data_IF_037384393986
#
_entry.id   IF_037384393986
#
_cell.length_a   1.000
_cell.length_b   1.000
_cell.length_c   1.000
_cell.angle_alpha   90.00
_cell.angle_beta   90.00
_cell.angle_gamma   90.00
#
_symmetry.space_group_name_H-M   'P 1'
#
loop_
_entity.id
_entity.type
_entity.pdbx_description
1 polymer ?
#
# COMPACT_ATOMS: atom_id res chain seq x y z
N UNK A 1 46.81 -8.71 -74.19
CA UNK A 1 48.00 -9.56 -73.53
C UNK A 1 47.99 -9.82 -71.74
N UNK A 2 47.43 -10.90 -71.38
CA UNK A 2 47.75 -11.27 -70.11
C UNK A 2 49.29 -11.34 -69.87
N UNK A 3 49.62 -11.11 -68.54
CA UNK A 3 50.07 -12.03 -67.26
C UNK A 3 49.00 -12.38 -65.75
N UNK A 4 49.19 -13.40 -65.17
CA UNK A 4 48.08 -13.93 -64.44
C UNK A 4 48.97 -13.86 -62.88
N UNK A 5 47.54 -14.26 -62.33
CA UNK A 5 47.72 -14.55 -60.72
C UNK A 5 46.27 -14.97 -59.86
N UNK A 6 46.45 -16.19 -60.11
CA UNK A 6 45.64 -17.12 -59.00
C UNK A 6 44.55 -17.64 -58.43
N UNK A 7 43.43 -18.41 -58.85
CA UNK A 7 42.68 -18.73 -58.09
C UNK A 7 42.74 -20.29 -57.53
N UNK A 8 42.61 -20.95 -56.44
CA UNK A 8 42.53 -22.02 -55.80
C UNK A 8 42.18 -21.93 -54.67
N UNK A 9 40.61 -22.33 -54.44
CA UNK A 9 39.80 -23.37 -54.07
C UNK A 9 39.89 -24.11 -52.68
N UNK A 10 38.45 -23.90 -52.65
CA UNK A 10 38.18 -24.15 -51.09
C UNK A 10 38.24 -25.59 -50.82
N UNK A 11 38.48 -25.83 -50.03
CA UNK A 11 38.78 -27.44 -49.19
C UNK A 11 37.47 -27.60 -48.28
N UNK A 12 37.12 -28.55 -48.97
CA UNK A 12 35.44 -28.98 -48.56
C UNK A 12 35.65 -29.79 -46.60
N UNK A 13 34.85 -28.79 -46.00
CA UNK A 13 35.10 -29.56 -44.44
C UNK A 13 34.00 -31.08 -45.03
N UNK A 14 34.97 -31.75 -44.42
CA UNK A 14 34.28 -33.14 -44.28
C UNK A 14 32.54 -33.31 -43.52
N UNK A 15 32.02 -33.62 -44.47
CA UNK A 15 30.51 -34.00 -43.62
C UNK A 15 30.84 -35.23 -42.48
N UNK A 16 30.35 -34.21 -41.28
CA UNK A 16 30.13 -35.32 -40.11
C UNK A 16 29.13 -36.42 -40.12
N UNK A 17 29.63 -37.49 -39.81
CA UNK A 17 28.95 -38.87 -39.26
C UNK A 17 27.26 -38.32 -38.63
N UNK A 18 26.61 -38.96 -38.78
CA UNK A 18 25.10 -39.25 -38.10
C UNK A 18 25.31 -38.87 -36.49
N UNK A 19 26.56 -40.29 -36.01
CA UNK A 19 26.76 -40.27 -34.72
C UNK A 19 27.58 -38.98 -33.98
N UNK A 20 28.28 -37.83 -34.44
CA UNK A 20 28.99 -36.86 -34.06
C UNK A 20 27.76 -35.85 -34.41
N UNK A 21 26.38 -35.79 -34.84
CA UNK A 21 25.55 -35.21 -34.69
C UNK A 21 24.53 -35.41 -33.45
N UNK A 22 24.54 -36.91 -32.92
CA UNK A 22 23.63 -36.78 -31.47
C UNK A 22 24.52 -37.50 -30.34
N UNK A 23 25.87 -35.97 -30.47
CA UNK A 23 26.37 -35.58 -29.05
C UNK A 23 26.54 -34.29 -29.00
N UNK A 24 25.64 -33.57 -29.32
CA UNK A 24 25.19 -32.23 -28.70
C UNK A 24 24.40 -32.47 -27.75
N UNK A 25 24.66 -31.67 -26.36
CA UNK A 25 23.81 -32.30 -25.26
C UNK A 25 22.59 -30.81 -26.15
N UNK A 26 21.64 -31.28 -26.07
CA UNK A 26 20.06 -30.71 -26.69
C UNK A 26 19.72 -29.42 -25.43
N UNK A 27 20.23 -29.41 -24.36
CA UNK A 27 19.65 -28.95 -23.09
C UNK A 27 21.22 -27.81 -22.30
N UNK A 28 21.06 -27.17 -22.15
CA UNK A 28 22.23 -26.28 -21.74
C UNK A 28 22.11 -27.22 -20.48
N UNK A 29 23.65 -27.55 -19.83
CA UNK A 29 24.16 -27.89 -18.76
C UNK A 29 23.89 -27.12 -17.75
N UNK A 30 22.92 -27.15 -16.60
CA UNK A 30 22.88 -26.54 -15.66
C UNK A 30 24.24 -26.58 -14.75
N UNK A 31 25.08 -25.50 -14.46
CA UNK A 31 26.60 -25.33 -13.91
C UNK A 31 26.78 -25.26 -12.75
N UNK A 32 25.37 -25.41 -11.91
CA UNK A 32 25.07 -25.00 -10.38
C UNK A 32 24.92 -26.23 -10.03
N UNK A 33 25.60 -26.71 -8.69
CA UNK A 33 25.55 -27.94 -7.60
C UNK A 33 24.11 -28.34 -6.84
N UNK A 34 23.11 -28.68 -7.08
CA UNK A 34 22.11 -29.82 -6.84
C UNK A 34 22.41 -30.51 -5.82
N UNK A 35 21.38 -30.15 -4.72
CA UNK A 35 21.01 -30.89 -3.48
C UNK A 35 20.29 -31.79 -3.88
N UNK A 36 20.36 -33.17 -2.93
CA UNK A 36 19.43 -34.42 -3.54
C UNK A 36 18.29 -33.88 -2.61
N UNK A 37 17.33 -34.55 -4.21
CA UNK A 37 15.71 -33.73 -4.41
C UNK A 37 15.65 -32.66 -5.08
N UNK A 38 16.53 -32.09 -5.24
CA UNK A 38 16.40 -30.84 -6.36
C UNK A 38 16.74 -31.00 -7.48
N UNK A 39 15.93 -30.48 -8.75
CA UNK A 39 15.46 -30.71 -9.63
C UNK A 39 15.86 -29.98 -10.94
N UNK A 40 16.07 -29.98 -12.02
CA UNK A 40 16.56 -28.45 -13.28
C UNK A 40 16.41 -29.55 -14.39
N UNK A 41 15.26 -28.40 -15.03
CA UNK A 41 15.06 -28.91 -16.14
C UNK A 41 15.19 -27.26 -17.20
N UNK A 42 15.49 -27.23 -18.55
CA UNK A 42 15.53 -26.12 -19.36
C UNK A 42 13.73 -25.50 -19.24
N UNK A 43 14.05 -24.27 -18.73
CA UNK A 43 12.23 -23.41 -19.01
C UNK A 43 11.96 -23.51 -20.24
N UNK A 44 11.03 -23.62 -20.61
CA UNK A 44 10.17 -23.81 -21.74
C UNK A 44 9.29 -23.49 -21.68
N UNK A 45 8.42 -21.90 -21.14
CA UNK A 45 7.07 -21.70 -20.32
C UNK A 45 6.95 -20.19 -21.45
N UNK A 46 6.31 -19.50 -21.35
CA UNK A 46 6.10 -18.39 -21.59
C UNK A 46 6.97 -17.36 -20.97
N UNK A 47 7.58 -16.14 -21.70
CA UNK A 47 8.90 -15.54 -21.60
C UNK A 47 9.71 -16.21 -21.87
N UNK A 48 9.94 -17.70 -21.82
CA UNK A 48 11.28 -18.15 -22.22
C UNK A 48 12.67 -17.51 -23.06
N UNK A 49 14.11 -17.27 -22.65
CA UNK A 49 14.94 -16.52 -23.27
C UNK A 49 15.48 -17.60 -23.79
N UNK A 50 15.74 -18.95 -24.35
CA UNK A 50 16.44 -20.08 -25.10
C UNK A 50 17.34 -20.28 -23.93
N UNK A 51 18.58 -20.42 -24.34
CA UNK A 51 20.08 -20.95 -23.74
C UNK A 51 19.86 -20.10 -22.50
N UNK A 52 20.14 -21.04 -21.06
CA UNK A 52 20.49 -20.25 -20.01
C UNK A 52 19.34 -19.86 -19.33
N UNK A 53 18.21 -20.25 -19.32
CA UNK A 53 16.91 -20.32 -18.71
C UNK A 53 16.59 -21.81 -18.31
N UNK A 54 16.55 -21.67 -16.58
CA UNK A 54 15.89 -23.28 -15.98
C UNK A 54 14.80 -22.93 -15.39
N UNK A 55 14.28 -24.16 -14.93
CA UNK A 55 13.22 -24.41 -14.28
C UNK A 55 13.88 -24.97 -13.01
N UNK A 56 14.33 -24.53 -11.92
CA UNK A 56 14.37 -25.38 -10.57
C UNK A 56 13.59 -25.50 -9.65
N UNK A 57 13.76 -26.98 -9.07
CA UNK A 57 12.38 -27.27 -7.76
C UNK A 57 13.17 -27.63 -6.86
N UNK A 58 13.02 -26.98 -5.81
CA UNK A 58 13.25 -27.41 -4.78
C UNK A 58 13.42 -28.44 -4.20
N UNK A 59 14.09 -28.91 -2.81
CA UNK A 59 13.59 -30.32 -2.04
C UNK A 59 12.32 -30.12 -1.70
N UNK A 60 11.54 -29.23 -1.44
CA UNK A 60 10.17 -29.19 -1.01
C UNK A 60 9.17 -28.53 -1.67
N UNK A 61 9.54 -28.88 -3.40
CA UNK A 61 8.74 -28.85 -3.89
C UNK A 61 7.99 -27.51 -4.67
N UNK A 62 8.90 -26.67 -4.30
CA UNK A 62 8.98 -25.39 -4.50
C UNK A 62 9.85 -25.17 -6.38
N UNK A 63 8.78 -24.66 -7.43
CA UNK A 63 9.51 -24.14 -8.08
C UNK A 63 10.06 -22.49 -8.76
N UNK A 64 11.02 -22.62 -9.37
CA UNK A 64 11.56 -21.29 -9.43
C UNK A 64 12.19 -21.23 -10.88
N UNK A 65 12.10 -20.35 -11.57
CA UNK A 65 13.09 -19.51 -12.62
C UNK A 65 14.24 -19.35 -12.55
N UNK A 66 15.19 -20.04 -13.03
CA UNK A 66 16.89 -19.03 -13.14
C UNK A 66 16.99 -19.12 -14.46
N UNK A 67 17.60 -17.71 -14.57
CA UNK A 67 18.33 -17.38 -15.56
C UNK A 67 19.78 -16.79 -15.98
N UNK A 68 20.45 -16.67 -16.38
CA UNK A 68 21.76 -16.18 -17.22
C UNK A 68 22.29 -14.71 -17.37
N UNK A 69 20.56 -14.52 -18.54
CA UNK A 69 20.75 -13.28 -19.35
C UNK A 69 21.92 -12.09 -19.65
N UNK A 70 21.76 -11.88 -18.23
CA UNK A 70 22.30 -10.43 -17.87
C UNK A 70 23.36 -10.84 -16.20
N UNK A 71 23.83 -11.87 -15.80
CA UNK A 71 23.87 -12.25 -14.81
C UNK A 71 23.00 -13.36 -14.22
N UNK A 72 22.97 -13.61 -12.68
CA UNK A 72 22.08 -14.64 -12.51
C UNK A 72 21.28 -14.06 -11.63
N UNK A 73 20.09 -14.91 -12.04
CA UNK A 73 19.14 -13.88 -11.53
C UNK A 73 17.84 -15.24 -11.34
N UNK A 74 17.01 -15.24 -10.27
CA UNK A 74 15.87 -15.96 -9.69
C UNK A 74 14.12 -15.87 -9.79
N UNK A 75 13.44 -15.79 -9.79
CA UNK A 75 11.86 -16.00 -9.52
C UNK A 75 11.33 -16.84 -9.28
N UNK A 76 10.09 -16.83 -8.25
CA UNK A 76 9.77 -17.96 -7.88
C UNK A 76 7.91 -18.54 -9.06
N UNK A 77 7.86 -19.45 -8.86
CA UNK A 77 6.89 -20.03 -10.16
C UNK A 77 5.70 -20.55 -9.60
N UNK A 78 4.41 -20.32 -10.15
CA UNK A 78 4.27 -19.54 -10.95
C UNK A 78 4.72 -17.98 -10.69
N UNK A 79 4.59 -17.31 -11.98
CA UNK A 79 3.79 -15.68 -11.79
C UNK A 79 2.98 -14.98 -11.36
N UNK A 80 2.80 -15.35 -10.09
CA UNK A 80 1.01 -14.93 -9.41
C UNK A 80 1.31 -13.28 -9.01
N UNK A 81 2.21 -12.99 -9.18
CA UNK A 81 2.22 -11.27 -8.76
C UNK A 81 2.76 -10.34 -9.77
N UNK A 82 1.84 -9.75 -10.64
CA UNK A 82 2.35 -8.39 -11.51
C UNK A 82 2.09 -7.74 -10.27
N UNK A 83 3.30 -7.21 -10.19
CA UNK A 83 3.93 -5.52 -9.51
C UNK A 83 3.34 -4.69 -10.82
N UNK A 84 3.57 -3.80 -11.13
CA UNK A 84 3.40 -2.70 -11.83
C UNK A 84 4.82 -2.89 -12.29
N UNK A 85 5.45 -2.97 -11.97
CA UNK A 85 6.87 -3.14 -12.49
C UNK A 85 7.42 -4.74 -12.62
N UNK A 86 6.38 -5.91 -12.97
CA UNK A 86 6.43 -7.23 -13.43
C UNK A 86 7.59 -7.81 -12.24
N UNK A 87 7.65 -7.87 -11.28
CA UNK A 87 8.26 -7.91 -9.90
C UNK A 87 9.13 -9.43 -9.91
N UNK A 88 10.34 -9.57 -10.77
CA UNK A 88 11.35 -10.38 -9.93
C UNK A 88 11.88 -9.76 -8.82
N UNK A 89 12.04 -10.90 -7.88
CA UNK A 89 13.37 -10.82 -6.99
C UNK A 89 14.16 -10.93 -7.31
N UNK A 90 14.81 -10.28 -8.47
CA UNK A 90 16.31 -9.91 -8.68
C UNK A 90 17.07 -9.85 -7.32
N UNK A 91 18.07 -10.83 -7.23
CA UNK A 91 18.61 -10.51 -5.68
C UNK A 91 20.05 -9.93 -6.00
N UNK A 92 19.89 -8.85 -5.68
CA UNK A 92 21.08 -7.74 -5.73
C UNK A 92 21.38 -7.10 -7.42
N UNK A 93 22.07 -6.51 -7.46
CA UNK A 93 22.90 -6.62 -8.84
C UNK A 93 23.75 -7.19 -9.22
N UNK A 94 24.05 -8.19 -10.06
CA UNK A 94 24.91 -9.48 -10.19
C UNK A 94 25.08 -10.24 -9.53
N UNK A 95 24.44 -11.09 -8.67
CA UNK A 95 24.62 -12.19 -7.83
C UNK A 95 25.19 -13.40 -8.62
N UNK A 96 26.08 -14.50 -7.77
CA UNK A 96 26.88 -15.18 -8.30
C UNK A 96 25.74 -16.78 -8.46
N UNK A 97 25.35 -17.84 -8.91
CA UNK A 97 24.80 -18.42 -9.04
C UNK A 97 24.85 -19.31 -7.59
N UNK A 98 25.81 -19.23 -6.75
CA UNK A 98 25.58 -19.92 -5.89
C UNK A 98 24.65 -19.00 -4.72
N UNK A 99 24.81 -17.97 -5.02
CA UNK A 99 24.11 -16.90 -4.31
C UNK A 99 22.36 -17.08 -4.67
N UNK A 100 22.42 -17.41 -5.53
CA UNK A 100 20.78 -17.95 -6.55
C UNK A 100 20.60 -19.20 -6.08
N UNK A 101 21.59 -19.88 -5.66
CA UNK A 101 20.70 -21.56 -5.21
C UNK A 101 20.73 -21.11 -3.84
N UNK A 102 21.89 -20.46 -3.11
CA UNK A 102 21.43 -20.64 -1.69
C UNK A 102 20.19 -19.71 -0.95
N UNK A 103 19.58 -18.64 -2.05
CA UNK A 103 18.97 -17.90 -1.24
C UNK A 103 17.50 -18.55 -1.92
N UNK A 104 17.35 -20.05 -2.99
CA UNK A 104 16.47 -20.37 -3.22
C UNK A 104 16.18 -21.51 -2.28
N UNK A 105 17.17 -22.26 -1.37
CA UNK A 105 16.91 -22.84 -0.70
C UNK A 105 16.36 -22.52 0.58
N UNK A 106 16.97 -21.51 0.99
CA UNK A 106 16.11 -20.47 1.76
C UNK A 106 15.08 -20.18 1.99
N UNK A 107 14.78 -19.78 0.65
CA UNK A 107 13.05 -19.49 0.52
C UNK A 107 12.46 -20.58 0.58
N UNK A 108 12.47 -21.68 0.18
CA UNK A 108 12.03 -22.32 0.03
C UNK A 108 11.96 -23.78 1.51
N UNK A 109 12.63 -23.42 2.35
CA UNK A 109 12.93 -23.77 3.70
C UNK A 109 11.86 -22.36 4.56
N UNK A 110 12.17 -21.20 4.17
CA UNK A 110 11.23 -20.45 4.72
C UNK A 110 9.80 -20.62 4.84
N UNK A 111 9.06 -21.06 3.32
CA UNK A 111 7.79 -21.13 2.79
C UNK A 111 7.26 -22.70 3.62
N UNK A 112 8.27 -24.00 3.47
CA UNK A 112 7.97 -25.00 4.56
C UNK A 112 7.54 -24.63 5.70
N UNK A 113 8.51 -23.85 6.31
CA UNK A 113 8.24 -23.44 7.68
C UNK A 113 7.07 -22.68 8.45
N UNK A 114 6.92 -21.60 7.05
CA UNK A 114 6.03 -20.84 7.01
C UNK A 114 4.43 -21.66 6.92
N UNK A 115 4.06 -22.24 6.24
CA UNK A 115 2.90 -23.27 6.12
C UNK A 115 2.51 -24.08 7.49
N UNK A 116 3.56 -25.06 7.88
CA UNK A 116 3.70 -25.86 9.05
C UNK A 116 3.11 -24.23 10.86
N UNK A 117 3.73 -23.59 10.36
CA UNK A 117 3.48 -22.56 11.68
C UNK A 117 1.90 -22.20 11.16
N UNK A 118 1.36 -21.65 10.04
CA UNK A 118 0.14 -21.23 9.70
C UNK A 118 -0.79 -22.52 9.61
N UNK A 119 -0.51 -23.57 10.03
CA UNK A 119 -1.29 -25.10 10.04
C UNK A 119 -1.74 -25.19 11.04
N UNK A 120 -0.75 -24.68 12.31
CA UNK A 120 -0.58 -24.91 13.56
C UNK A 120 -1.22 -23.81 14.36
N UNK A 121 -0.78 -22.77 14.16
CA UNK A 121 -1.37 -21.44 14.58
C UNK A 121 -1.79 -20.35 14.39
N UNK A 122 -2.49 -20.53 12.69
CA UNK A 122 -3.87 -19.79 11.91
C UNK A 122 -4.75 -19.23 12.13
N UNK A 123 -5.24 -20.42 12.83
CA UNK A 123 -6.61 -20.34 13.34
C UNK A 123 -6.91 -19.00 14.57
N UNK A 124 -5.90 -18.78 15.06
CA UNK A 124 -5.56 -17.40 16.14
C UNK A 124 -5.90 -16.36 15.56
N UNK A 125 -5.51 -16.06 14.51
CA UNK A 125 -6.36 -14.70 13.96
C UNK A 125 -7.19 -14.46 13.31
N UNK A 126 -8.18 -15.63 13.49
CA UNK A 126 -9.82 -15.33 13.17
C UNK A 126 -10.77 -14.58 14.47
N UNK A 127 -10.43 -14.44 15.71
CA UNK A 127 -10.79 -14.56 17.11
C UNK A 127 -10.69 -12.69 17.39
N UNK A 128 -12.06 -12.16 17.34
CA UNK A 128 -11.96 -10.92 18.05
C UNK A 128 -11.48 -10.54 18.93
N UNK A 129 -10.94 -9.59 19.67
CA UNK A 129 -10.00 -9.56 21.20
C UNK A 129 -10.68 -8.56 21.80
N UNK A 130 -10.98 -8.16 23.03
CA UNK A 130 -11.23 -6.68 23.84
C UNK A 130 -10.52 -5.86 23.08
N UNK A 131 -10.89 -4.56 22.80
CA UNK A 131 -10.54 -3.64 22.62
C UNK A 131 -9.52 -3.11 23.44
N UNK A 132 -8.19 -2.77 23.00
CA UNK A 132 -7.03 -2.11 23.96
C UNK A 132 -5.93 -1.90 22.96
N UNK A 133 -5.66 -0.56 23.34
CA UNK A 133 -4.91 -0.05 22.68
C UNK A 133 -3.27 0.16 23.06
N UNK A 134 -2.67 -0.81 23.92
CA UNK A 134 -1.59 -1.18 24.67
C UNK A 134 -1.22 -2.66 23.64
N UNK A 135 -0.24 -3.12 23.16
CA UNK A 135 0.21 -3.87 22.11
C UNK A 135 0.66 -5.23 23.23
N UNK A 136 -0.14 -6.28 23.89
CA UNK A 136 0.19 -7.43 24.07
C UNK A 136 0.87 -8.49 23.08
N UNK A 137 1.86 -9.01 23.69
CA UNK A 137 2.51 -9.98 23.20
C UNK A 137 2.82 -10.97 23.94
N UNK A 138 2.51 -12.52 23.10
CA UNK A 138 2.85 -13.81 23.92
C UNK A 138 3.72 -14.63 22.91
N UNK A 139 4.24 -15.39 23.23
CA UNK A 139 5.48 -16.37 22.29
C UNK A 139 4.75 -17.39 22.33
N UNK A 140 4.01 -18.17 21.41
CA UNK A 140 3.41 -19.30 21.06
C UNK A 140 4.51 -20.37 20.99
N UNK A 141 5.24 -19.99 20.87
CA UNK A 141 6.65 -21.23 20.17
C UNK A 141 8.00 -20.01 19.51
N UNK A 142 9.22 -21.04 19.64
CA UNK A 142 10.33 -20.14 19.43
C UNK A 142 10.47 -19.23 17.91
N UNK A 143 9.96 -18.28 18.09
CA UNK A 143 10.12 -16.95 16.83
C UNK A 143 8.63 -16.86 16.40
N UNK A 144 7.74 -17.21 16.95
CA UNK A 144 6.15 -16.73 16.91
C UNK A 144 5.46 -16.08 17.77
N UNK A 145 4.75 -15.33 17.43
CA UNK A 145 4.49 -14.06 18.84
C UNK A 145 2.49 -14.03 17.81
N UNK A 146 2.30 -13.89 19.00
CA UNK A 146 0.68 -13.63 19.20
C UNK A 146 0.72 -12.50 19.78
N UNK A 147 -0.11 -11.43 18.57
CA UNK A 147 0.28 -10.17 18.94
C UNK A 147 -1.62 -9.71 19.13
N UNK A 148 -2.33 -8.97 20.02
CA UNK A 148 -3.32 -8.44 20.31
C UNK A 148 -2.80 -6.71 20.39
N UNK A 149 -4.20 -6.24 19.60
CA UNK A 149 -3.77 -5.01 19.55
C UNK A 149 -5.25 -4.54 18.81
N UNK A 150 -6.10 -3.28 19.18
CA UNK A 150 -7.22 -2.97 18.43
C UNK A 150 -8.11 -3.41 18.46
N UNK A 151 -8.39 -4.37 19.13
CA UNK A 151 -9.35 -5.17 18.99
C UNK A 151 -9.12 -6.44 18.54
N UNK A 152 -8.00 -6.33 16.99
CA UNK A 152 -7.59 -7.55 16.42
C UNK A 152 -6.82 -8.54 17.07
N UNK A 153 -6.26 -9.74 16.82
CA UNK A 153 -5.20 -10.43 16.81
C UNK A 153 -4.71 -10.93 15.49
N UNK A 154 -3.20 -11.32 15.72
CA UNK A 154 -2.79 -12.38 14.79
C UNK A 154 -1.18 -12.46 14.90
N UNK A 155 -0.90 -13.08 14.30
CA UNK A 155 0.49 -14.04 14.82
C UNK A 155 1.55 -13.29 13.55
N UNK A 156 3.05 -13.12 14.28
CA UNK A 156 4.40 -12.72 13.39
C UNK A 156 5.11 -13.88 13.91
N UNK A 157 5.43 -14.15 12.81
CA UNK A 157 6.39 -15.24 12.49
C UNK A 157 7.98 -14.72 12.23
N UNK A 158 8.99 -15.13 12.86
CA UNK A 158 10.48 -14.88 12.59
C UNK A 158 10.60 -15.88 11.43
N UNK A 159 11.22 -15.47 10.16
CA UNK A 159 12.10 -16.21 9.44
C UNK A 159 13.81 -15.77 9.36
N UNK A 160 14.36 -16.74 8.09
CA UNK A 160 15.61 -15.89 8.28
C UNK A 160 16.06 -14.74 7.35
N UNK A 161 14.98 -13.83 7.00
CA UNK A 161 14.87 -12.66 6.33
C UNK A 161 14.08 -11.49 7.27
N UNK A 162 13.30 -12.43 8.72
CA UNK A 162 12.45 -11.12 9.62
C UNK A 162 11.20 -11.44 9.44
N UNK A 163 10.70 -10.89 10.51
CA UNK A 163 9.59 -10.78 11.26
C UNK A 163 8.57 -10.74 9.87
N UNK A 164 7.39 -11.74 9.81
CA UNK A 164 6.71 -11.41 8.41
C UNK A 164 5.17 -11.89 9.38
N UNK A 165 4.35 -11.43 8.86
CA UNK A 165 3.06 -11.27 8.97
C UNK A 165 1.64 -12.47 8.43
N UNK A 166 2.57 -12.78 6.99
CA UNK A 166 1.80 -13.59 6.25
C UNK A 166 1.78 -15.15 6.01
N UNK A 167 0.60 -15.84 5.66
CA UNK A 167 0.13 -17.05 5.83
C UNK A 167 1.42 -17.87 4.47
N UNK A 168 1.95 -17.13 3.76
CA UNK A 168 2.65 -17.46 2.44
C UNK A 168 4.27 -17.49 2.79
N UNK A 169 4.74 -17.12 3.98
CA UNK A 169 6.03 -16.54 4.19
C UNK A 169 6.92 -15.89 2.85
N UNK A 170 5.68 -14.89 2.36
CA UNK A 170 6.52 -13.98 1.05
C UNK A 170 7.58 -13.33 1.44
N UNK A 171 8.44 -13.24 0.48
CA UNK A 171 9.87 -12.86 0.70
C UNK A 171 10.01 -11.20 0.72
N UNK A 172 10.90 -10.46 1.37
CA UNK A 172 10.95 -9.31 1.43
C UNK A 172 11.44 -9.46 0.10
N UNK A 173 11.65 -7.63 -0.61
CA UNK A 173 12.12 -6.95 -1.45
C UNK A 173 13.87 -7.26 -1.89
N UNK A 174 13.96 -7.34 -0.58
CA UNK A 174 15.78 -7.95 -0.70
C UNK A 174 16.37 -8.88 0.00
N UNK A 175 17.11 -9.58 -0.73
CA UNK A 175 17.96 -10.96 -0.08
C UNK A 175 18.60 -10.82 0.81
N UNK A 176 19.03 -9.52 1.13
CA UNK A 176 20.17 -9.25 2.10
C UNK A 176 19.68 -8.61 3.54
N UNK A 177 18.06 -8.61 3.62
CA UNK A 177 17.39 -8.66 5.29
C UNK A 177 17.78 -9.37 6.19
N UNK A 178 17.86 -8.83 7.02
CA UNK A 178 17.87 -9.11 8.67
C UNK A 178 17.34 -9.25 9.21
N UNK A 179 16.83 -10.31 9.70
CA UNK A 179 15.47 -10.63 10.74
C UNK A 179 15.55 -9.84 12.14
N UNK A 180 17.21 -9.35 12.65
CA UNK A 180 16.62 -8.85 14.24
C UNK A 180 16.39 -7.27 13.95
N UNK A 181 15.98 -6.62 13.84
CA UNK A 181 15.37 -5.46 13.47
C UNK A 181 14.30 -5.19 14.19
N UNK A 182 14.39 -4.45 15.34
CA UNK A 182 13.47 -3.92 16.03
C UNK A 182 12.09 -3.46 15.41
N UNK A 183 12.80 -2.24 14.63
CA UNK A 183 12.14 -1.49 14.00
C UNK A 183 11.05 -2.42 12.97
N UNK A 184 11.51 -4.05 12.44
CA UNK A 184 10.32 -4.81 11.62
C UNK A 184 9.20 -5.43 12.24
N UNK A 185 9.96 -5.97 13.79
CA UNK A 185 8.90 -6.60 14.66
C UNK A 185 7.87 -5.41 14.58
N UNK A 186 8.17 -4.52 15.65
CA UNK A 186 7.52 -3.04 15.27
C UNK A 186 6.16 -3.06 14.25
N UNK A 187 6.88 -3.25 12.88
CA UNK A 187 5.89 -2.74 11.74
C UNK A 187 4.97 -4.05 11.33
N UNK A 188 6.04 -4.91 11.46
CA UNK A 188 4.73 -5.97 11.35
C UNK A 188 3.48 -6.09 12.48
N UNK A 189 3.82 -6.16 13.28
CA UNK A 189 2.60 -5.76 14.61
C UNK A 189 2.12 -4.71 13.81
N UNK A 190 2.60 -3.45 13.68
CA UNK A 190 1.56 -2.49 12.97
C UNK A 190 0.84 -3.09 11.59
N UNK A 191 1.23 -2.86 10.59
CA UNK A 191 0.55 -3.59 9.31
C UNK A 191 -0.48 -5.25 10.09
N UNK A 192 -0.15 -5.29 10.41
CA UNK A 192 -1.42 -6.50 11.74
C UNK A 192 -2.72 -6.07 12.30
N UNK A 193 -2.45 -4.75 13.02
CA UNK A 193 -2.97 -4.85 13.90
C UNK A 193 -3.94 -3.25 13.83
N UNK A 194 -3.02 -2.27 12.79
CA UNK A 194 -3.66 -1.07 12.53
C UNK A 194 -4.86 -1.46 11.94
N UNK A 195 -5.69 -2.51 10.88
CA UNK A 195 -7.26 -2.46 10.61
C UNK A 195 -7.88 -2.38 11.61
N UNK A 196 -7.72 -3.12 13.08
CA UNK A 196 -8.65 -2.89 14.30
C UNK A 196 -8.87 -1.82 14.55
N UNK A 197 -7.55 -0.46 14.39
CA UNK A 197 -8.16 0.84 14.62
C UNK A 197 -9.00 1.40 13.41
N UNK A 198 -8.46 1.44 12.15
CA UNK A 198 -9.03 1.32 11.22
C UNK A 198 -10.71 1.18 11.38
N UNK A 199 -11.02 0.16 11.64
CA UNK A 199 -12.66 -0.15 11.52
C UNK A 199 -13.39 0.47 13.12
N UNK A 200 -12.64 1.28 13.72
CA UNK A 200 -13.17 1.95 14.92
C UNK A 200 -13.94 3.37 14.13
N UNK A 201 -15.49 3.41 14.42
CA UNK A 201 -15.98 4.44 13.67
C UNK A 201 -15.76 6.22 14.42
N UNK A 202 -15.62 6.94 13.31
CA UNK A 202 -15.02 8.40 13.57
C UNK A 202 -15.96 8.85 14.80
N UNK A 203 -17.52 8.46 14.88
CA UNK A 203 -17.79 8.57 16.21
C UNK A 203 -17.90 8.34 17.26
N UNK A 204 -17.04 7.23 17.55
CA UNK A 204 -16.62 6.89 18.65
C UNK A 204 -15.04 7.28 18.95
N UNK A 205 -14.50 8.33 18.54
CA UNK A 205 -13.33 9.49 18.45
C UNK A 205 -13.86 10.32 19.27
N UNK A 206 -13.03 10.71 20.36
CA UNK A 206 -12.93 11.99 21.22
C UNK A 206 -11.87 12.64 20.98
N UNK A 207 -11.61 13.70 20.35
CA UNK A 207 -10.37 14.25 20.48
C UNK A 207 -10.24 15.27 21.69
N UNK A 208 -9.32 14.99 22.72
CA UNK A 208 -9.37 15.57 24.13
C UNK A 208 -8.47 17.08 24.20
N UNK A 209 -7.70 17.03 23.85
CA UNK A 209 -6.66 18.04 23.23
C UNK A 209 -5.44 17.67 21.87
N UNK A 210 -4.96 19.74 21.94
CA UNK A 210 -3.58 19.31 21.36
C UNK A 210 -2.51 18.57 22.22
N UNK A 211 -1.58 17.94 21.57
CA UNK A 211 -0.56 16.89 22.25
C UNK A 211 1.05 17.36 21.32
N UNK A 212 2.01 17.77 22.17
CA UNK A 212 2.96 17.98 21.81
C UNK A 212 4.23 16.93 22.23
N UNK A 213 3.89 16.08 22.88
CA UNK A 213 5.28 15.29 23.04
C UNK A 213 5.65 14.36 22.04
N UNK A 214 6.84 14.36 21.59
CA UNK A 214 7.13 14.06 20.44
C UNK A 214 8.27 12.19 20.38
N UNK A 215 7.92 11.74 21.62
CA UNK A 215 8.42 10.45 22.11
C UNK A 215 6.81 9.25 21.82
N UNK A 216 6.04 9.86 21.36
CA UNK A 216 4.52 8.95 20.95
C UNK A 216 4.68 9.12 19.08
N UNK A 217 4.13 7.61 19.40
CA UNK A 217 4.31 7.57 17.94
C UNK A 217 2.83 7.43 17.69
N UNK A 218 2.32 8.35 16.20
CA UNK A 218 0.81 8.13 15.81
C UNK A 218 0.46 6.95 15.74
N UNK A 219 -1.16 6.52 16.49
CA UNK A 219 -1.52 4.89 16.33
C UNK A 219 -1.42 4.52 15.18
N UNK A 220 -2.28 5.13 14.05
CA UNK A 220 -2.15 5.06 12.67
C UNK A 220 -0.81 4.66 12.01
N UNK A 221 0.03 5.89 11.99
CA UNK A 221 1.29 5.74 11.93
C UNK A 221 2.59 4.80 11.61
N UNK A 222 3.00 4.41 10.59
CA UNK A 222 3.66 3.22 10.11
C UNK A 222 5.53 3.66 11.09
N UNK A 223 5.49 2.48 11.98
CA UNK A 223 7.24 2.83 12.28
C UNK A 223 7.95 3.14 11.36
N UNK A 224 9.07 4.26 11.66
CA UNK A 224 10.01 5.19 10.80
C UNK A 224 10.17 5.22 9.52
N UNK A 225 10.06 4.26 8.96
CA UNK A 225 10.76 3.75 7.64
C UNK A 225 9.54 3.70 6.50
N UNK A 226 8.74 3.75 6.63
CA UNK A 226 7.39 3.90 5.14
C UNK A 226 6.94 4.81 5.21
N UNK A 227 7.29 6.20 5.47
CA UNK A 227 6.19 7.11 4.93
C UNK A 227 5.67 7.37 6.32
N UNK A 228 6.35 7.51 7.77
CA UNK A 228 5.71 8.06 8.88
C UNK A 228 4.58 9.06 8.74
N UNK A 229 4.16 9.17 9.62
CA UNK A 229 3.37 11.12 9.76
C UNK A 229 4.70 11.57 9.94
N UNK A 230 5.37 12.71 8.66
CA UNK A 230 6.06 13.60 9.22
C UNK A 230 6.44 13.59 10.89
N UNK A 231 7.35 13.79 11.37
CA UNK A 231 7.72 13.62 12.67
C UNK A 231 7.39 14.83 13.64
N UNK A 232 6.72 16.18 12.60
CA UNK A 232 6.33 17.54 13.06
C UNK A 232 5.11 17.07 13.00
N UNK A 233 4.37 16.59 12.29
CA UNK A 233 2.65 16.68 12.18
C UNK A 233 2.41 17.18 13.50
N UNK A 234 1.22 17.89 13.87
CA UNK A 234 1.04 18.13 15.38
C UNK A 234 0.06 17.13 15.74
N UNK A 235 0.29 16.54 17.17
CA UNK A 235 -0.27 15.85 17.73
C UNK A 235 -1.97 15.86 18.51
N UNK A 236 -2.45 15.29 18.63
CA UNK A 236 -3.71 15.27 19.00
C UNK A 236 -3.95 13.84 20.01
N UNK A 237 -4.28 14.14 21.48
CA UNK A 237 -4.99 13.12 22.12
C UNK A 237 -6.43 12.99 21.66
N UNK A 238 -6.46 11.43 21.80
CA UNK A 238 -7.82 11.19 21.35
C UNK A 238 -8.51 10.31 22.05
N UNK A 239 -9.52 10.09 22.82
CA UNK A 239 -10.16 8.89 23.42
C UNK A 239 -11.09 7.82 22.71
N UNK A 240 -10.52 6.64 22.41
CA UNK A 240 -11.53 5.76 21.81
C UNK A 240 -12.66 5.56 22.63
N UNK A 241 -14.25 6.16 22.45
CA UNK A 241 -15.35 5.82 23.67
C UNK A 241 -15.68 3.81 23.07
N UNK A 242 -16.43 3.26 24.41
CA UNK A 242 -17.20 2.14 24.23
C UNK A 242 -18.22 2.19 23.80
N UNK A 243 -19.34 1.87 23.65
CA UNK A 243 -20.76 1.30 23.38
C UNK A 243 -21.83 2.61 24.22
N UNK A 244 -21.08 2.62 25.58
CA UNK A 244 -22.08 3.23 26.66
C UNK A 244 -21.69 4.82 26.69
N UNK A 245 -20.58 5.17 25.61
CA UNK A 245 -19.59 6.68 25.32
C UNK A 245 -18.65 7.07 26.59
N UNK A 246 -18.66 6.01 27.47
CA UNK A 246 -16.94 6.09 28.45
C UNK A 246 -15.58 5.35 27.48
N UNK A 247 -14.72 6.42 28.20
CA UNK A 247 -13.51 6.25 27.60
C UNK A 247 -12.85 4.72 27.80
N UNK A 248 -12.79 3.69 26.80
CA UNK A 248 -12.14 2.98 26.77
C UNK A 248 -10.95 2.68 26.39
N UNK A 249 -10.16 3.93 25.75
CA UNK A 249 -8.64 4.15 26.41
C UNK A 249 -8.36 5.51 25.34
N UNK A 250 -7.04 5.35 25.22
CA UNK A 250 -6.58 6.83 24.48
C UNK A 250 -5.56 6.41 23.26
N UNK A 251 -5.64 7.03 22.49
CA UNK A 251 -4.26 7.42 21.11
C UNK A 251 -3.98 8.30 21.17
N UNK A 252 -2.54 8.40 20.24
CA UNK A 252 -2.25 9.99 19.25
C UNK A 252 -2.46 9.92 18.43
N UNK A 253 -3.11 10.84 17.79
CA UNK A 253 -3.56 10.93 15.76
C UNK A 253 -2.25 12.11 15.42
N UNK A 254 -1.61 11.75 14.83
CA UNK A 254 -1.43 13.04 13.89
C UNK A 254 -2.08 14.06 13.25
N UNK A 255 -2.15 15.65 13.02
CA UNK A 255 -3.37 16.00 12.47
C UNK A 255 -3.48 15.44 11.05
N UNK A 256 -2.39 14.94 10.05
CA UNK A 256 -3.00 14.23 8.94
C UNK A 256 -3.86 13.01 9.17
N UNK A 257 -3.33 11.92 10.17
CA UNK A 257 -4.64 11.03 10.24
C UNK A 257 -6.05 11.42 10.91
N UNK A 258 -5.54 12.08 12.06
CA UNK A 258 -6.87 12.84 12.68
C UNK A 258 -8.23 13.88 11.56
N UNK A 259 -7.13 14.33 10.43
CA UNK A 259 -7.95 14.70 9.26
C UNK A 259 -8.75 14.28 8.37
N UNK A 260 -7.94 13.06 8.19
CA UNK A 260 -8.49 11.77 7.11
C UNK A 260 -10.07 11.18 8.07
N UNK A 261 -9.88 10.93 9.38
CA UNK A 261 -11.13 10.25 10.30
C UNK A 261 -12.15 11.60 10.16
N UNK A 262 -12.20 12.62 10.29
CA UNK A 262 -12.76 13.95 10.53
C UNK A 262 -13.56 14.13 8.91
N UNK A 263 -12.51 14.22 7.75
CA UNK A 263 -12.67 14.07 6.76
C UNK A 263 -13.83 13.33 6.03
N UNK A 264 -14.49 12.41 6.77
CA UNK A 264 -15.67 10.81 6.55
C UNK A 264 -14.59 10.12 5.76
N UNK A 265 -13.43 9.89 6.15
CA UNK A 265 -12.56 8.20 5.63
C UNK A 265 -12.61 7.52 6.97
N UNK A 266 -14.14 6.78 6.77
CA UNK A 266 -14.11 5.57 7.69
C UNK A 266 -13.26 4.78 6.55
N UNK A 267 -12.07 4.42 6.06
CA UNK A 267 -11.46 3.25 5.63
C UNK A 267 -11.33 4.38 4.45
N UNK A 268 -10.50 3.43 3.57
CA UNK A 268 -9.68 4.16 2.14
C UNK A 268 -10.70 3.46 0.90
N UNK A 269 -12.17 4.03 1.59
CA UNK A 269 -13.14 3.92 0.23
C UNK A 269 -14.18 4.91 -0.01
N UNK A 270 -15.06 5.10 -0.65
CA UNK A 270 -15.21 6.02 -1.84
C UNK A 270 -15.73 7.62 -1.34
N UNK A 271 -16.78 7.93 -0.57
CA UNK A 271 -17.46 8.83 -0.70
C UNK A 271 -16.04 9.89 -0.55
N UNK A 272 -14.77 9.61 0.35
CA UNK A 272 -13.90 10.65 0.69
C UNK A 272 -13.12 10.63 -0.95
N UNK A 273 -13.08 9.70 -1.86
CA UNK A 273 -12.54 9.85 -2.96
C UNK A 273 -13.29 10.78 -3.99
N UNK A 274 -14.05 10.56 -3.70
CA UNK A 274 -15.33 11.89 -4.46
C UNK A 274 -15.05 12.92 -4.10
N UNK A 275 -14.89 13.15 -2.95
CA UNK A 275 -14.56 14.50 -2.21
C UNK A 275 -12.89 14.92 -2.15
N UNK A 276 -12.40 14.08 -2.69
CA UNK A 276 -10.81 14.20 -2.63
C UNK A 276 -10.56 14.68 -4.29
N UNK A 277 -11.20 14.11 -4.94
CA UNK A 277 -11.22 14.11 -6.60
C UNK A 277 -11.73 15.61 -6.61
N UNK A 278 -12.95 15.88 -6.38
CA UNK A 278 -13.53 17.77 -6.33
C UNK A 278 -12.26 18.98 -6.08
N UNK A 279 -12.53 18.26 -4.47
CA UNK A 279 -11.64 19.07 -4.08
C UNK A 279 -9.90 19.20 -5.28
N UNK A 280 -9.33 18.21 -5.59
CA UNK A 280 -8.46 18.14 -6.09
C UNK A 280 -8.10 18.99 -7.55
N UNK A 281 -9.52 18.20 -8.07
CA UNK A 281 -10.01 19.10 -9.48
C UNK A 281 -10.45 20.58 -9.25
N UNK A 282 -10.95 21.40 -8.65
CA UNK A 282 -11.80 22.32 -8.11
C UNK A 282 -10.21 23.15 -7.54
N UNK A 283 -9.36 22.83 -6.75
CA UNK A 283 -7.97 23.90 -6.18
C UNK A 283 -7.10 23.66 -6.84
N UNK A 284 -7.14 22.35 -8.06
CA UNK A 284 -5.37 22.45 -8.63
C UNK A 284 -4.51 22.07 -8.15
N UNK A 285 -4.23 21.68 -6.88
CA UNK A 285 -3.53 20.57 -6.14
C UNK A 285 -3.53 19.20 -6.50
N UNK A 286 -2.93 18.51 -5.97
CA UNK A 286 -2.11 17.35 -5.91
C UNK A 286 -2.72 17.36 -5.12
N UNK A 287 -3.07 15.66 -4.97
CA UNK A 287 -2.87 14.50 -3.79
C UNK A 287 -2.61 14.89 -2.70
N UNK A 288 -0.87 15.17 -3.09
CA UNK A 288 -0.13 15.47 -1.49
C UNK A 288 -0.04 17.14 -1.30
N UNK A 289 -0.69 17.95 -2.33
CA UNK A 289 -0.71 19.36 -1.34
C UNK A 289 -2.02 19.39 -0.88
N UNK A 290 -3.12 18.62 -1.06
CA UNK A 290 -4.54 18.60 -0.72
C UNK A 290 -4.12 17.61 0.82
N UNK A 291 -3.64 16.58 1.07
CA UNK A 291 -3.12 16.18 2.37
C UNK A 291 -2.21 16.97 3.23
N UNK A 292 -1.67 17.57 3.00
CA UNK A 292 -0.70 18.42 3.80
C UNK A 292 -1.72 19.69 4.37
N UNK A 293 -2.30 20.05 3.02
CA UNK A 293 -3.25 21.28 3.60
C UNK A 293 -4.34 20.74 4.47
N UNK A 294 -4.77 19.48 4.44
CA UNK A 294 -5.99 19.05 5.30
C UNK A 294 -5.40 19.04 6.53
N UNK A 295 -4.08 18.39 6.76
CA UNK A 295 -3.38 18.42 8.04
C UNK A 295 -3.27 19.59 9.04
N UNK A 296 -3.13 20.59 8.00
CA UNK A 296 -2.66 22.08 8.39
C UNK A 296 -4.01 22.67 8.90
N UNK A 297 -5.34 22.38 8.43
CA UNK A 297 -6.17 22.95 8.44
C UNK A 297 -6.97 21.74 9.73
N UNK A 298 -6.57 20.58 9.74
CA UNK A 298 -7.44 20.38 11.06
C UNK A 298 -6.25 20.33 12.48
N UNK A 299 -5.03 21.25 11.75
CA UNK A 299 -4.64 21.61 13.34
C UNK A 299 -5.51 23.10 13.71
N UNK A 300 -5.09 23.97 12.71
CA UNK A 300 -5.77 25.81 12.80
C UNK A 300 -7.04 25.61 13.64
N UNK A 301 -7.88 24.47 12.99
CA UNK A 301 -9.58 24.47 13.38
C UNK A 301 -9.49 23.35 14.51
N UNK A 302 -8.76 22.31 14.52
CA UNK A 302 -9.59 21.37 15.65
C UNK A 302 -8.40 21.89 17.14
N UNK A 303 -7.32 22.26 17.19
CA UNK A 303 -7.24 22.28 18.07
C UNK A 303 -6.98 23.40 18.86
N UNK A 304 -7.75 24.69 18.46
CA UNK A 304 -8.07 25.79 19.26
C UNK A 304 -9.20 25.57 19.68
N UNK A 305 -9.92 24.82 19.01
CA UNK A 305 -11.37 24.00 19.17
C UNK A 305 -11.60 23.12 20.54
N UNK A 306 -10.90 22.40 20.60
CA UNK A 306 -10.87 21.40 21.85
C UNK A 306 -9.78 22.34 23.13
N UNK A 307 -9.02 23.02 22.70
CA UNK A 307 -8.25 23.59 23.78
C UNK A 307 -9.09 24.45 24.56
N UNK A 308 -10.21 25.14 23.92
CA UNK A 308 -11.10 25.98 24.40
C UNK A 308 -12.57 24.67 24.87
N UNK A 309 -12.77 23.82 24.54
CA UNK A 309 -13.65 23.04 24.99
C UNK A 309 -14.67 23.36 24.13
N UNK A 310 -14.77 23.83 22.99
CA UNK A 310 -15.21 23.61 22.15
C UNK A 310 -15.59 22.56 21.40
N UNK A 311 -16.73 21.92 20.67
CA UNK A 311 -17.05 20.71 19.74
C UNK A 311 -16.02 20.94 18.71
N UNK A 312 -15.40 19.60 17.62
CA UNK A 312 -14.46 19.63 17.11
C UNK A 312 -14.97 20.31 15.38
N UNK A 313 -14.79 20.79 14.98
CA UNK A 313 -15.21 21.84 13.71
C UNK A 313 -14.99 20.92 12.15
N UNK A 314 -15.58 20.91 11.37
CA UNK A 314 -16.23 20.47 10.38
C UNK A 314 -14.83 20.60 9.23
N UNK A 315 -14.00 19.60 9.15
CA UNK A 315 -12.86 20.03 8.54
C UNK A 315 -12.68 20.22 7.23
N UNK A 316 -13.96 18.91 6.64
CA UNK A 316 -14.04 18.41 5.05
C UNK A 316 -14.84 19.57 4.80
N UNK A 317 -15.84 20.18 5.46
CA UNK A 317 -16.04 21.35 4.86
C UNK A 317 -15.49 22.38 4.41
N UNK A 318 -14.47 22.76 5.30
CA UNK A 318 -13.64 23.89 5.31
C UNK A 318 -12.61 23.54 4.12
N UNK A 319 -12.48 22.89 4.25
CA UNK A 319 -11.38 21.99 2.95
C UNK A 319 -11.95 22.06 1.52
N UNK A 320 -13.35 21.81 1.37
CA UNK A 320 -13.97 21.73 0.93
C UNK A 320 -14.41 23.02 -0.41
N UNK A 321 -14.95 24.23 1.04
CA UNK A 321 -14.89 25.71 0.83
C UNK A 321 -13.65 26.50 -0.13
N UNK A 322 -12.18 25.79 0.70
CA UNK A 322 -11.48 26.31 0.25
C UNK A 322 -10.98 25.91 -1.13
N UNK A 323 -11.62 24.61 -1.65
CA UNK A 323 -11.53 24.44 -2.98
C UNK A 323 -12.57 24.65 -4.02
N UNK A 324 -13.20 24.94 -3.81
CA UNK A 324 -14.92 25.87 -4.39
C UNK A 324 -14.19 27.12 -4.70
N UNK A 325 -13.86 27.88 -3.16
CA UNK A 325 -12.95 29.26 -3.68
C UNK A 325 -12.06 29.30 -4.78
N UNK A 326 -10.74 28.49 -4.76
CA UNK A 326 -10.12 28.40 -5.26
C UNK A 326 -10.54 28.07 -6.54
N UNK A 327 -11.35 27.43 -7.28
CA UNK A 327 -11.93 27.12 -8.47
C UNK A 327 -12.89 27.85 -9.24
N UNK A 328 -13.59 28.75 -8.34
CA UNK A 328 -14.00 30.05 -8.58
C UNK A 328 -13.18 31.49 -9.23
N UNK A 329 -11.66 31.37 -8.72
CA UNK A 329 -11.08 32.65 -8.67
C UNK A 329 -10.16 31.72 -10.22
N UNK A 330 -10.00 30.67 -10.46
CA UNK A 330 -9.64 29.74 -11.44
C UNK A 330 -10.67 30.31 -12.48
N UNK A 331 -11.49 29.94 -12.47
CA UNK A 331 -12.49 30.70 -13.60
C UNK A 331 -12.48 31.62 -14.17
N UNK A 332 -12.51 32.68 -13.22
CA UNK A 332 -13.08 33.97 -13.15
C UNK A 332 -11.80 34.40 -14.36
N UNK A 333 -10.38 34.15 -13.84
CA UNK A 333 -8.65 34.46 -13.97
C UNK A 333 -8.90 33.70 -15.44
N UNK A 334 -9.34 32.58 -15.81
CA UNK A 334 -9.35 31.44 -17.38
C UNK A 334 -10.22 32.45 -17.89
N UNK A 335 -11.66 33.23 -17.98
CA UNK A 335 -12.52 33.73 -18.71
C UNK A 335 -12.30 35.40 -18.94
N UNK A 336 -10.99 35.72 -18.31
CA UNK A 336 -10.63 36.86 -18.04
C UNK A 336 -9.59 37.06 -19.52
N UNK A 337 -8.58 36.17 -19.03
CA UNK A 337 -7.92 35.89 -20.20
C UNK A 337 -8.10 35.16 -21.28
N UNK A 338 -9.35 34.63 -21.57
CA UNK A 338 -10.01 33.68 -22.96
C UNK A 338 -10.12 35.00 -23.40
N UNK A 339 -11.02 36.05 -22.85
CA UNK A 339 -11.63 37.53 -23.25
C UNK A 339 -10.79 38.21 -23.98
N UNK A 340 -9.76 38.18 -23.33
CA UNK A 340 -8.44 39.34 -23.95
C UNK A 340 -7.59 38.55 -24.72
N UNK A 341 -7.66 37.58 -25.16
CA UNK A 341 -7.38 36.75 -26.25
C UNK A 341 -8.01 36.95 -27.52
N UNK A 342 -9.16 37.20 -27.29
CA UNK A 342 -10.27 37.23 -28.48
C UNK A 342 -10.30 39.00 -28.79
N UNK A 343 -9.65 39.75 -27.95
CA UNK A 343 -9.56 40.83 -28.28
C UNK A 343 -10.59 41.76 -27.80
N UNK A 344 -11.42 41.47 -26.80
CA UNK A 344 -12.64 42.25 -26.04
C UNK A 344 -12.16 43.15 -25.50
N UNK A 345 -13.15 44.05 -25.00
CA UNK A 345 -13.15 45.50 -24.60
C UNK A 345 -12.98 44.59 -22.90
N UNK A 346 -13.08 45.89 -22.14
CA UNK A 346 -12.63 45.79 -20.66
C UNK A 346 -13.88 45.10 -19.54
N UNK A 347 -14.95 45.93 -20.05
CA UNK A 347 -16.19 45.86 -19.93
C UNK A 347 -16.92 44.19 -19.96
N UNK A 348 -16.72 43.83 -21.16
CA UNK A 348 -16.86 42.47 -21.82
C UNK A 348 -16.10 41.64 -21.08
N UNK A 349 -14.54 41.50 -20.72
CA UNK A 349 -13.44 41.14 -20.15
C UNK A 349 -14.21 40.57 -18.60
N UNK A 350 -15.07 41.81 -18.03
CA UNK A 350 -15.19 42.01 -16.86
C UNK A 350 -16.70 40.91 -16.63
N UNK A 351 -17.88 41.45 -17.99
CA UNK A 351 -18.94 40.46 -17.86
C UNK A 351 -18.75 39.18 -18.00
N UNK A 352 -17.68 38.85 -18.78
CA UNK A 352 -17.41 37.23 -19.04
C UNK A 352 -16.73 36.48 -17.80
N UNK A 353 -16.18 37.38 -17.49
CA UNK A 353 -15.74 37.00 -15.01
C UNK A 353 -17.01 36.85 -14.53
N UNK A 354 -17.36 37.73 -14.43
CA UNK A 354 -18.58 37.79 -13.30
C UNK A 354 -19.54 36.75 -13.73
N UNK A 355 -19.75 35.93 -15.56
CA UNK A 355 -20.62 35.19 -16.17
C UNK A 355 -19.85 33.46 -15.49
N UNK A 356 -18.95 33.36 -15.62
CA UNK A 356 -17.88 32.16 -15.16
C UNK A 356 -18.08 32.42 -13.32
N UNK A 357 -17.65 33.45 -12.77
CA UNK A 357 -18.25 33.18 -11.25
C UNK A 357 -19.28 32.41 -10.91
N UNK A 358 -19.96 33.63 -11.85
CA UNK A 358 -21.92 33.00 -11.16
C UNK A 358 -21.77 31.18 -11.72
N UNK A 359 -21.59 31.16 -12.82
CA UNK A 359 -21.54 29.70 -13.34
C UNK A 359 -21.24 28.47 -12.10
N UNK A 360 -19.71 29.10 -11.47
CA UNK A 360 -18.98 28.39 -10.63
C UNK A 360 -19.83 27.99 -9.27
N UNK A 361 -20.50 29.44 -8.58
CA UNK A 361 -21.31 29.50 -7.56
C UNK A 361 -22.25 28.68 -7.67
N UNK A 362 -23.10 28.42 -8.74
CA UNK A 362 -24.33 27.77 -9.20
C UNK A 362 -23.97 26.20 -8.95
N UNK A 363 -22.88 25.74 -9.87
CA UNK A 363 -22.27 24.65 -9.70
C UNK A 363 -22.17 24.23 -8.05
N UNK A 364 -21.44 25.06 -7.11
CA UNK A 364 -21.02 25.36 -6.09
C UNK A 364 -22.42 24.39 -5.12
N UNK A 365 -23.46 25.41 -5.67
CA UNK A 365 -24.54 25.36 -4.40
C UNK A 365 -25.24 23.54 -5.12
N UNK A 366 -25.24 23.52 -6.55
CA UNK A 366 -25.92 21.88 -6.61
C UNK A 366 -25.11 20.98 -5.93
N UNK A 367 -23.30 20.82 -5.85
CA UNK A 367 -22.75 19.90 -5.75
C UNK A 367 -22.94 19.92 -3.96
N UNK A 368 -23.71 20.88 -3.27
CA UNK A 368 -23.79 20.42 -1.80
C UNK A 368 -25.01 20.11 -1.69
N UNK A 369 -26.00 20.62 -2.73
CA UNK A 369 -27.42 19.99 -2.18
C UNK A 369 -27.06 18.66 -2.64
N UNK A 370 -26.69 17.81 -3.84
CA UNK A 370 -26.21 16.77 -3.91
C UNK A 370 -26.35 16.07 -3.15
N UNK A 371 -24.62 16.35 -2.24
CA UNK A 371 -23.84 15.92 -0.92
C UNK A 371 -25.31 15.79 0.30
N UNK A 372 -25.81 16.85 0.27
CA UNK A 372 -26.85 16.69 1.51
C UNK A 372 -28.01 16.13 1.55
N UNK A 373 -28.47 15.63 0.33
CA UNK A 373 -29.55 14.78 -0.59
C UNK A 373 -29.07 13.41 -0.03
N UNK A 374 -27.60 12.88 -0.07
CA UNK A 374 -27.08 11.81 -0.62
C UNK A 374 -26.87 11.69 1.20
N UNK A 375 -26.92 12.34 1.87
CA UNK A 375 -26.21 12.30 3.62
C UNK A 375 -27.85 11.79 4.29
N UNK A 376 -28.58 12.61 3.88
CA UNK A 376 -30.18 12.50 4.51
C UNK A 376 -30.73 11.11 4.22
N UNK A 377 -30.31 11.08 2.75
CA UNK A 377 -30.61 9.32 2.31
C UNK A 377 -30.01 8.41 2.91
N UNK A 378 -29.34 8.32 3.46
CA UNK A 378 -28.26 7.30 4.00
C UNK A 378 -28.66 7.46 5.76
N UNK A 379 -28.87 8.58 6.56
CA UNK A 379 -29.53 8.49 7.37
C UNK A 379 -30.93 8.17 7.95
N UNK A 380 -31.89 8.46 6.94
CA UNK A 380 -32.86 8.25 6.60
C UNK A 380 -32.93 6.45 6.56
N UNK A 381 -32.06 5.61 5.66
CA UNK A 381 -31.69 4.18 5.50
C UNK A 381 -31.52 3.56 7.14
N UNK A 382 -30.49 4.18 7.43
CA UNK A 382 -30.09 3.87 8.97
C UNK A 382 -30.80 4.06 9.99
N UNK A 383 -31.52 5.26 10.33
CA UNK A 383 -32.83 4.97 10.99
C UNK A 383 -33.86 3.68 10.67
N UNK A 384 -34.49 3.66 9.34
CA UNK A 384 -34.99 2.41 8.91
C UNK A 384 -34.61 1.54 9.51
N UNK A 385 -33.33 0.81 8.93
CA UNK A 385 -32.18 -0.41 9.58
C UNK A 385 -32.51 -0.47 11.10
N UNK A 386 -32.51 0.68 11.99
CA UNK A 386 -32.01 0.88 13.41
C UNK A 386 -34.03 0.18 13.99
N UNK A 387 -34.66 1.05 13.73
CA UNK A 387 -35.77 0.77 14.20
C UNK A 387 -36.62 -0.93 13.35
N UNK A 388 -35.88 -1.34 12.39
CA UNK A 388 -36.36 -2.68 12.00
C UNK A 388 -35.54 -3.81 13.01
N UNK A 389 -34.64 -3.46 13.12
CA UNK A 389 -33.50 -3.97 14.10
C UNK A 389 -33.83 -4.08 15.26
N UNK A 390 -34.28 -3.21 16.13
CA UNK A 390 -35.02 -3.22 17.58
C UNK A 390 -36.11 -3.38 17.73
N UNK A 391 -37.29 -3.37 16.43
CA UNK A 391 -38.54 -4.32 16.70
C UNK A 391 -38.54 -5.70 16.26
N UNK A 392 -37.81 -5.77 15.99
CA UNK A 392 -37.10 -7.42 15.23
C UNK A 392 -36.34 -8.09 16.86
N UNK A 393 -36.41 -7.38 17.76
CA UNK A 393 -35.55 -7.41 19.13
C UNK A 393 -36.89 -7.66 20.39
N UNK A 394 -37.69 -6.97 19.85
CA UNK A 394 -38.81 -6.89 21.14
C UNK A 394 -40.06 -7.92 21.26
N UNK A 395 -39.90 -8.77 20.18
CA UNK A 395 -40.68 -9.92 18.99
C UNK A 395 -39.80 -10.72 19.71
#
# INVERSE_FOLDING_TARGET
MTPPGRSASAAATPARTPEQLLLWPAHPLFPGELLAGESVASYAKEGAHGEGDFELVSVEGYAYRVTRRCGWRIARLPNDWSSSTGGYAWIGLDPTLEQVLAWMRRDSGSRELAVQRWRRWGHLVRDDVPFSTETETEELEPGVLRVSRYGVQGIAADYPWGWEIRQDGQLPESPNRRSADRGRLAYAVWCMTRIGFDRVPTSRLRVVRSYWRQDVDCATGGPTHLGSCKRHHPLFLVEVLDEGSCAASTVVLCSRHLGHRLGGSEGYYPPYRELTAIAERLSGRSFVEWQDRLAELTWDMVAPAVDRGLPVPDVAQALLEEALDAGERRAVLAARRAARQRGLSRREQEAAAEQAGAEQRARRRHLVDEARAEEEAEWERIRRETEEAMSASIA
#
